data_IF_971582714523
#
_entry.id   IF_971582714523
#
_cell.length_a   1.000
_cell.length_b   1.000
_cell.length_c   1.000
_cell.angle_alpha   90.00
_cell.angle_beta   90.00
_cell.angle_gamma   90.00
#
_symmetry.space_group_name_H-M   'P 1'
#
loop_
_entity.id
_entity.type
_entity.pdbx_description
1 polymer ?
#
# COMPACT_ATOMS: atom_id res chain seq x y z
N UNK A 1 -7.39 92.58 -36.31
CA UNK A 1 -5.98 91.24 -36.01
C UNK A 1 -6.24 90.21 -36.70
N UNK A 2 -5.80 89.62 -37.72
CA UNK A 2 -4.52 89.34 -37.91
C UNK A 2 -3.77 88.62 -37.26
N UNK A 3 -3.04 87.39 -37.13
CA UNK A 3 -2.81 86.97 -38.48
C UNK A 3 -2.47 85.03 -38.02
N UNK A 4 -2.46 84.61 -38.57
CA UNK A 4 -1.80 83.33 -39.24
C UNK A 4 -1.03 82.45 -38.35
N UNK A 5 -0.15 81.47 -38.99
CA UNK A 5 -0.44 79.78 -40.21
C UNK A 5 0.12 79.19 -39.45
N UNK A 6 -0.26 77.70 -39.95
CA UNK A 6 0.06 76.57 -40.66
C UNK A 6 2.00 76.29 -40.02
N UNK A 7 2.48 75.51 -40.34
CA UNK A 7 2.74 74.12 -41.58
C UNK A 7 3.19 73.12 -40.73
N UNK A 8 2.75 71.66 -40.97
CA UNK A 8 3.23 70.25 -41.52
C UNK A 8 4.70 69.66 -42.12
N UNK A 9 4.53 68.88 -41.44
CA UNK A 9 5.70 67.97 -43.08
C UNK A 9 5.76 66.29 -41.96
N UNK A 10 5.15 65.36 -42.79
CA UNK A 10 4.81 64.29 -43.35
C UNK A 10 6.29 63.97 -44.14
N UNK A 11 6.13 62.17 -44.48
CA UNK A 11 7.22 61.41 -44.45
C UNK A 11 6.88 60.24 -44.12
N UNK A 12 6.15 59.24 -44.25
CA UNK A 12 6.01 58.09 -45.74
C UNK A 12 7.27 57.33 -45.63
N UNK A 13 7.09 56.32 -45.28
CA UNK A 13 7.79 54.92 -45.84
C UNK A 13 7.12 53.93 -45.10
N UNK A 14 6.67 52.77 -45.57
CA UNK A 14 6.14 51.95 -46.04
C UNK A 14 7.71 50.70 -45.95
N UNK A 15 7.49 49.72 -45.59
CA UNK A 15 8.35 48.43 -46.78
C UNK A 15 7.83 46.90 -46.26
N UNK A 16 7.12 46.33 -45.89
CA UNK A 16 7.53 44.91 -45.84
C UNK A 16 7.42 43.99 -44.56
N UNK A 17 6.41 43.08 -44.41
CA UNK A 17 6.71 41.72 -44.68
C UNK A 17 7.36 40.90 -43.75
N UNK A 18 7.35 39.51 -43.01
CA UNK A 18 8.35 39.32 -42.11
C UNK A 18 9.31 37.98 -43.54
N UNK A 19 10.42 38.38 -42.74
CA UNK A 19 11.51 37.38 -43.76
C UNK A 19 12.63 37.08 -42.27
N UNK A 20 12.62 35.67 -42.08
CA UNK A 20 14.08 35.15 -41.67
C UNK A 20 13.83 33.80 -41.44
N UNK A 21 13.41 32.74 -42.27
CA UNK A 21 13.88 31.59 -41.81
C UNK A 21 15.35 31.20 -42.56
N UNK A 22 15.86 30.29 -41.28
CA UNK A 22 16.96 29.96 -41.21
C UNK A 22 17.29 28.86 -41.78
N UNK A 23 17.52 29.33 -42.98
CA UNK A 23 18.06 27.79 -44.19
C UNK A 23 19.92 27.77 -43.98
N UNK A 24 20.13 26.73 -43.41
CA UNK A 24 21.61 25.71 -43.04
C UNK A 24 21.53 24.89 -42.16
N UNK A 25 20.46 23.38 -43.12
CA UNK A 25 20.49 22.32 -42.70
C UNK A 25 20.20 21.55 -43.89
N UNK A 26 21.30 21.13 -44.60
CA UNK A 26 21.20 20.20 -46.11
C UNK A 26 19.73 18.58 -45.79
N UNK A 27 19.06 19.04 -46.72
CA UNK A 27 18.59 17.32 -47.13
C UNK A 27 19.34 16.21 -48.32
N UNK A 28 18.95 15.34 -47.86
CA UNK A 28 19.04 14.35 -48.37
C UNK A 28 17.88 13.26 -48.72
N UNK A 29 17.45 13.06 -49.73
CA UNK A 29 16.54 12.07 -49.66
C UNK A 29 17.83 11.17 -50.95
N UNK A 30 17.24 9.86 -51.30
CA UNK A 30 17.48 8.32 -52.12
C UNK A 30 19.01 8.12 -52.11
N UNK A 31 18.97 7.14 -52.08
CA UNK A 31 19.06 5.69 -53.41
C UNK A 31 19.14 4.35 -52.33
N UNK A 32 18.27 3.24 -52.42
CA UNK A 32 18.45 1.97 -52.79
C UNK A 32 19.29 1.03 -52.65
N UNK A 33 19.39 -0.07 -51.77
CA UNK A 33 19.33 -1.59 -52.37
C UNK A 33 19.63 -2.56 -51.84
N UNK A 34 18.66 -3.78 -51.74
CA UNK A 34 19.00 -4.50 -50.81
C UNK A 34 19.99 -5.64 -50.27
N UNK A 35 19.96 -6.49 -49.65
CA UNK A 35 20.91 -7.37 -49.05
C UNK A 35 20.98 -7.68 -47.95
N UNK A 36 20.47 -8.89 -47.49
CA UNK A 36 20.32 -9.75 -46.31
C UNK A 36 21.19 -10.24 -45.69
N UNK A 37 21.68 -10.30 -44.53
CA UNK A 37 22.29 -10.55 -43.63
C UNK A 37 22.32 -10.74 -42.49
N UNK A 38 22.08 -11.91 -41.73
CA UNK A 38 21.37 -12.54 -40.42
C UNK A 38 22.81 -11.84 -39.31
N UNK A 39 22.32 -10.79 -38.55
CA UNK A 39 23.47 -10.67 -37.63
C UNK A 39 23.20 -10.59 -35.95
N UNK A 40 22.12 -11.30 -36.00
CA UNK A 40 20.63 -10.97 -34.53
C UNK A 40 21.78 -12.43 -33.57
N UNK A 41 22.29 -13.50 -34.10
CA UNK A 41 23.11 -14.21 -33.45
C UNK A 41 24.35 -14.27 -32.39
N UNK A 42 25.03 -13.02 -32.66
CA UNK A 42 26.20 -12.80 -32.71
C UNK A 42 26.16 -12.14 -31.20
N UNK A 43 25.19 -11.08 -30.52
CA UNK A 43 25.12 -10.35 -29.40
C UNK A 43 24.26 -11.44 -28.26
N UNK A 44 24.40 -12.47 -28.25
CA UNK A 44 23.87 -13.49 -27.01
C UNK A 44 24.95 -14.23 -26.27
N UNK A 45 26.01 -14.19 -27.27
CA UNK A 45 27.11 -15.11 -26.58
C UNK A 45 28.22 -14.15 -25.85
N UNK A 46 28.17 -12.64 -25.73
CA UNK A 46 28.97 -11.73 -25.22
C UNK A 46 28.76 -11.80 -23.91
N UNK A 47 27.78 -12.20 -22.95
CA UNK A 47 27.11 -12.33 -22.06
C UNK A 47 27.93 -13.51 -21.11
N UNK A 48 27.96 -14.75 -21.64
CA UNK A 48 28.13 -16.13 -21.30
C UNK A 48 29.29 -15.88 -20.16
N UNK A 49 29.33 -15.75 -18.68
CA UNK A 49 30.19 -15.79 -18.06
C UNK A 49 30.80 -17.52 -18.54
N UNK A 50 31.86 -17.58 -18.14
CA UNK A 50 32.80 -18.57 -18.07
C UNK A 50 32.63 -19.57 -17.04
N UNK A 51 32.67 -20.77 -17.24
CA UNK A 51 32.49 -21.83 -16.34
C UNK A 51 33.69 -21.88 -15.03
N UNK A 52 34.73 -21.15 -15.50
CA UNK A 52 36.10 -20.56 -14.09
C UNK A 52 35.10 -19.25 -13.54
N UNK A 53 34.79 -18.15 -14.17
CA UNK A 53 34.29 -17.49 -13.28
C UNK A 53 33.17 -17.59 -12.41
N UNK A 54 32.18 -18.50 -12.67
CA UNK A 54 31.55 -19.26 -11.80
C UNK A 54 31.44 -19.65 -10.81
N UNK A 55 32.67 -20.80 -10.94
CA UNK A 55 33.61 -21.40 -9.84
C UNK A 55 33.79 -20.19 -8.46
N UNK A 56 34.57 -19.02 -9.21
CA UNK A 56 35.07 -18.18 -8.59
C UNK A 56 34.41 -17.57 -7.55
N UNK A 57 33.24 -17.16 -8.07
CA UNK A 57 31.94 -16.38 -7.93
C UNK A 57 31.57 -17.26 -6.79
N UNK A 58 31.10 -18.47 -6.91
CA UNK A 58 30.54 -19.39 -6.09
C UNK A 58 31.86 -19.74 -4.95
N UNK A 59 32.93 -19.89 -5.18
CA UNK A 59 33.79 -20.38 -3.83
C UNK A 59 33.70 -18.57 -3.02
N UNK A 60 34.01 -17.28 -3.34
CA UNK A 60 33.71 -16.21 -2.75
C UNK A 60 32.64 -15.98 -2.11
N UNK A 61 31.28 -16.55 -2.59
CA UNK A 61 30.22 -16.42 -1.80
C UNK A 61 30.26 -17.44 -0.23
N UNK A 62 30.88 -18.60 -0.43
CA UNK A 62 31.48 -19.62 0.51
C UNK A 62 32.07 -19.09 1.37
N UNK A 63 33.43 -18.19 1.30
CA UNK A 63 33.81 -17.43 2.29
C UNK A 63 33.73 -16.26 2.93
N UNK A 64 32.53 -15.84 2.05
CA UNK A 64 31.80 -14.54 2.93
C UNK A 64 30.42 -14.89 3.41
N UNK A 65 29.85 -16.73 3.21
CA UNK A 65 29.05 -17.11 4.40
C UNK A 65 29.82 -17.78 4.92
N UNK A 66 30.99 -18.32 5.68
CA UNK A 66 32.40 -18.77 6.91
C UNK A 66 32.34 -17.00 7.64
N UNK A 67 33.37 -15.95 7.10
CA UNK A 67 33.20 -15.02 8.14
C UNK A 67 31.69 -14.79 8.23
N UNK A 68 30.59 -14.75 7.67
CA UNK A 68 29.59 -14.37 8.61
C UNK A 68 29.32 -15.37 9.71
N UNK A 69 29.51 -16.45 9.34
CA UNK A 69 29.06 -17.08 10.46
C UNK A 69 30.46 -17.34 12.11
N UNK A 70 31.35 -17.07 11.47
CA UNK A 70 32.25 -17.00 12.39
C UNK A 70 32.08 -15.28 13.22
N UNK A 71 31.53 -14.50 12.87
CA UNK A 71 31.12 -12.93 13.39
C UNK A 71 29.98 -13.56 14.19
N UNK A 72 29.30 -14.53 14.21
CA UNK A 72 28.18 -14.70 14.57
C UNK A 72 28.49 -15.91 15.68
N UNK A 73 29.38 -16.71 15.69
CA UNK A 73 29.33 -17.24 16.90
C UNK A 73 30.46 -16.67 17.65
N UNK A 74 31.14 -15.63 17.31
CA UNK A 74 32.34 -14.59 17.95
C UNK A 74 31.29 -13.54 19.12
N UNK A 75 30.25 -13.40 18.29
CA UNK A 75 29.32 -12.71 19.25
C UNK A 75 28.84 -13.18 20.06
N UNK A 76 27.71 -14.44 19.83
CA UNK A 76 27.22 -15.74 20.68
C UNK A 76 28.14 -15.70 21.69
N UNK A 77 29.75 -16.09 21.59
CA UNK A 77 31.17 -16.19 22.43
C UNK A 77 30.88 -14.50 23.33
N UNK A 78 31.20 -14.09 22.89
CA UNK A 78 30.89 -12.14 23.42
C UNK A 78 29.31 -12.33 24.52
N UNK A 79 28.67 -12.72 24.15
CA UNK A 79 27.08 -12.80 25.16
C UNK A 79 26.99 -13.57 26.27
N UNK A 80 28.24 -14.64 25.99
CA UNK A 80 28.40 -15.24 27.71
C UNK A 80 29.49 -14.94 28.75
N UNK A 81 30.15 -13.60 28.48
CA UNK A 81 30.68 -12.83 29.05
C UNK A 81 30.17 -11.85 29.08
N UNK A 82 29.46 -11.14 29.91
CA UNK A 82 29.30 -10.09 30.16
C UNK A 82 27.50 -9.41 30.44
N UNK A 83 27.65 -9.38 31.45
CA UNK A 83 26.25 -8.71 32.50
C UNK A 83 25.90 -7.30 31.73
N UNK A 84 24.88 -7.01 31.22
CA UNK A 84 24.71 -4.98 31.73
C UNK A 84 23.63 -4.98 30.41
N UNK A 85 22.32 -4.49 31.14
CA UNK A 85 21.22 -4.13 30.29
C UNK A 85 20.27 -5.19 30.33
N UNK A 86 19.26 -4.87 31.25
CA UNK A 86 17.97 -4.90 31.52
C UNK A 86 17.34 -4.07 30.26
N UNK A 87 15.86 -4.15 29.91
CA UNK A 87 14.96 -3.73 29.41
C UNK A 87 14.33 -3.23 27.95
N UNK A 88 13.99 -4.55 27.49
CA UNK A 88 13.22 -4.61 26.69
C UNK A 88 12.49 -5.59 25.92
N UNK A 89 11.24 -6.31 26.28
CA UNK A 89 10.46 -7.17 25.97
C UNK A 89 9.70 -8.74 26.80
N UNK A 90 9.57 -7.94 27.94
CA UNK A 90 8.40 -9.25 28.36
C UNK A 90 7.53 -9.12 27.20
N UNK A 91 7.33 -9.98 26.51
CA UNK A 91 5.67 -10.43 25.77
C UNK A 91 5.73 -11.89 24.90
N UNK A 92 6.93 -12.62 24.72
CA UNK A 92 6.90 -14.11 23.94
C UNK A 92 6.78 -14.68 24.70
N UNK A 93 7.31 -15.44 25.80
CA UNK A 93 7.37 -15.72 26.82
C UNK A 93 6.30 -17.04 27.20
N UNK A 94 5.11 -16.62 26.77
CA UNK A 94 4.01 -17.80 26.74
C UNK A 94 3.62 -18.91 26.15
N UNK A 95 3.82 -18.79 24.61
CA UNK A 95 3.53 -20.13 24.08
C UNK A 95 3.70 -20.99 24.07
N UNK A 96 4.88 -22.07 24.32
CA UNK A 96 5.66 -22.83 24.39
C UNK A 96 5.90 -23.51 26.10
N UNK A 97 4.56 -23.71 26.25
CA UNK A 97 4.42 -24.44 27.50
C UNK A 97 3.67 -25.36 27.76
N UNK A 98 3.66 -26.88 27.50
CA UNK A 98 3.45 -27.98 27.18
C UNK A 98 1.82 -28.13 28.49
N UNK A 99 0.90 -29.15 27.68
CA UNK A 99 -0.31 -29.69 27.63
C UNK A 99 0.03 -31.28 28.52
N UNK A 100 -0.24 -31.14 29.37
CA UNK A 100 -0.17 -32.57 30.07
C UNK A 100 -1.12 -32.67 31.32
N UNK A 101 -2.29 -33.26 31.41
CA UNK A 101 -3.24 -33.43 32.64
C UNK A 101 -2.90 -34.95 32.41
N UNK A 102 -2.37 -34.94 34.03
CA UNK A 102 -3.43 -36.75 34.96
C UNK A 102 -2.32 -36.08 36.55
N UNK A 103 -3.96 -36.16 37.10
CA UNK A 103 -3.78 -37.00 38.24
C UNK A 103 -3.55 -38.10 38.82
N UNK A 104 -3.55 -38.69 40.03
CA UNK A 104 -2.81 -38.60 40.85
C UNK A 104 -1.46 -40.05 41.76
N UNK A 105 -0.36 -39.99 42.04
CA UNK A 105 0.12 -40.56 43.07
C UNK A 105 1.27 -40.05 43.89
N UNK A 106 1.17 -39.82 45.11
CA UNK A 106 2.45 -40.13 45.96
C UNK A 106 4.09 -40.57 45.53
N UNK A 107 4.87 -40.06 46.49
CA UNK A 107 6.22 -40.47 46.98
C UNK A 107 7.26 -39.88 46.40
N UNK A 108 8.01 -39.00 47.48
CA UNK A 108 9.37 -38.69 47.66
C UNK A 108 9.98 -40.17 47.30
N UNK A 109 11.36 -40.44 46.92
CA UNK A 109 12.54 -40.09 46.86
C UNK A 109 13.89 -40.24 45.55
N UNK A 110 14.89 -39.86 46.12
CA UNK A 110 16.18 -39.60 45.55
C UNK A 110 16.49 -40.69 44.96
N UNK A 111 17.51 -40.19 43.85
CA UNK A 111 18.97 -40.98 43.65
C UNK A 111 19.86 -40.26 41.99
N UNK A 112 20.41 -40.22 41.95
CA UNK A 112 21.88 -40.40 40.82
C UNK A 112 21.42 -40.18 39.23
N UNK A 113 22.00 -39.04 39.35
CA UNK A 113 22.20 -38.38 37.66
C UNK A 113 23.94 -37.98 36.95
N UNK A 114 24.52 -39.72 37.16
CA UNK A 114 25.87 -39.26 37.02
C UNK A 114 25.96 -40.16 35.41
N UNK A 115 25.13 -40.82 34.52
CA UNK A 115 24.99 -41.33 33.92
C UNK A 115 24.53 -40.85 32.67
N UNK A 116 24.48 -39.83 32.36
CA UNK A 116 23.69 -38.92 31.66
C UNK A 116 24.75 -37.98 30.95
N UNK A 117 25.67 -37.59 31.33
CA UNK A 117 26.56 -36.69 30.73
C UNK A 117 27.56 -37.28 29.78
N UNK A 118 27.67 -38.48 30.24
CA UNK A 118 28.80 -39.39 29.27
C UNK A 118 28.23 -39.80 27.91
N UNK A 119 26.95 -40.04 28.12
CA UNK A 119 26.27 -40.45 27.09
C UNK A 119 25.58 -39.27 25.77
N UNK A 120 25.65 -37.59 26.62
CA UNK A 120 25.02 -36.49 25.62
C UNK A 120 26.39 -36.36 24.74
N UNK A 121 27.85 -36.66 25.42
CA UNK A 121 29.14 -36.38 24.97
C UNK A 121 30.01 -37.62 23.85
N UNK A 122 29.41 -38.57 24.02
CA UNK A 122 29.48 -39.54 22.99
C UNK A 122 28.55 -39.42 21.47
N UNK A 123 27.37 -38.81 21.84
CA UNK A 123 26.46 -38.29 21.03
C UNK A 123 26.73 -37.23 20.22
N UNK A 124 27.42 -36.39 21.07
CA UNK A 124 28.30 -35.11 20.08
C UNK A 124 29.48 -35.41 19.53
N UNK A 125 30.20 -36.29 19.68
CA UNK A 125 31.39 -36.94 19.26
C UNK A 125 30.60 -37.58 17.77
N UNK A 126 29.89 -38.43 18.05
CA UNK A 126 29.43 -39.17 16.95
C UNK A 126 28.84 -38.15 15.86
N UNK A 127 27.88 -37.32 16.26
CA UNK A 127 27.67 -36.01 15.40
C UNK A 127 29.00 -35.20 14.61
N UNK A 128 29.96 -34.75 14.86
CA UNK A 128 31.37 -34.00 14.82
C UNK A 128 31.34 -35.41 13.70
N UNK A 129 31.79 -36.90 13.93
CA UNK A 129 32.23 -37.76 12.81
C UNK A 129 31.87 -37.76 11.97
N UNK A 130 30.50 -37.67 11.91
CA UNK A 130 29.31 -37.40 10.64
C UNK A 130 29.38 -36.71 9.68
N UNK A 131 29.86 -35.27 10.07
CA UNK A 131 29.94 -33.84 9.25
C UNK A 131 31.23 -33.78 8.94
N UNK A 132 32.15 -34.80 9.57
CA UNK A 132 33.19 -34.62 8.95
C UNK A 132 33.78 -35.89 7.74
N UNK A 133 33.14 -36.92 7.88
CA UNK A 133 32.86 -37.72 6.96
C UNK A 133 32.10 -37.10 5.83
N UNK A 134 31.18 -36.39 6.02
CA UNK A 134 29.76 -36.07 4.96
C UNK A 134 30.96 -34.42 4.36
N UNK A 135 31.83 -33.85 4.65
CA UNK A 135 32.50 -33.02 4.56
C UNK A 135 33.76 -33.50 3.64
N UNK A 136 34.39 -35.16 3.87
CA UNK A 136 35.26 -35.40 3.15
C UNK A 136 34.86 -36.20 1.82
N UNK A 137 33.64 -36.69 2.04
CA UNK A 137 32.73 -37.36 0.64
C UNK A 137 32.70 -35.95 -0.49
N UNK A 138 32.20 -34.55 0.00
CA UNK A 138 31.87 -33.80 -0.88
C UNK A 138 32.94 -33.35 -1.41
N UNK A 139 34.03 -33.50 -0.95
CA UNK A 139 35.30 -32.57 -0.97
C UNK A 139 36.11 -33.60 -2.41
N UNK A 140 35.77 -35.39 -2.15
CA UNK A 140 35.61 -35.97 -3.15
C UNK A 140 35.34 -35.80 -3.99
N UNK A 141 33.71 -35.85 -4.24
CA UNK A 141 33.09 -35.96 -5.24
C UNK A 141 33.44 -34.28 -5.99
N UNK A 142 33.55 -33.48 -5.07
CA UNK A 142 34.54 -32.07 -5.94
C UNK A 142 35.79 -32.21 -6.40
N UNK A 143 36.44 -33.32 -6.42
CA UNK A 143 37.89 -33.21 -6.53
C UNK A 143 38.01 -34.63 -8.12
N UNK A 144 36.37 -35.05 -8.06
CA UNK A 144 36.51 -35.19 -9.50
C UNK A 144 35.61 -34.58 -10.17
N UNK A 145 35.38 -33.83 -11.03
CA UNK A 145 34.26 -33.21 -11.58
C UNK A 145 33.60 -33.91 -12.65
N UNK A 146 32.04 -33.95 -13.43
CA UNK A 146 31.12 -34.55 -13.97
C UNK A 146 31.75 -35.27 -15.24
N UNK A 147 32.97 -35.18 -15.62
CA UNK A 147 33.66 -34.83 -16.78
C UNK A 147 33.96 -36.67 -16.52
N UNK A 148 34.25 -37.22 -15.49
CA UNK A 148 35.17 -38.09 -15.55
C UNK A 148 34.14 -39.63 -15.84
N UNK A 149 32.97 -39.70 -15.82
CA UNK A 149 31.79 -40.79 -16.44
C UNK A 149 31.33 -41.07 -17.68
N UNK A 150 31.61 -39.62 -18.62
CA UNK A 150 31.68 -39.85 -20.03
C UNK A 150 32.74 -40.49 -20.72
N UNK A 151 33.87 -40.55 -20.13
CA UNK A 151 35.20 -41.27 -20.48
C UNK A 151 35.36 -42.74 -20.63
N UNK A 152 34.15 -43.45 -20.78
CA UNK A 152 34.67 -44.89 -20.79
C UNK A 152 33.37 -45.44 -21.55
N UNK A 153 32.83 -44.75 -22.44
CA UNK A 153 31.82 -45.12 -23.19
C UNK A 153 32.25 -44.59 -24.48
N UNK A 154 32.73 -43.67 -25.30
CA UNK A 154 33.70 -43.23 -26.13
C UNK A 154 34.62 -44.16 -26.78
N UNK A 155 35.06 -44.89 -25.89
CA UNK A 155 36.44 -46.04 -26.96
C UNK A 155 35.84 -47.36 -27.26
N UNK A 156 34.83 -47.85 -28.34
CA UNK A 156 34.13 -48.68 -28.40
C UNK A 156 33.05 -48.61 -29.83
N UNK A 157 33.52 -47.61 -30.97
CA UNK A 157 32.48 -47.35 -32.35
C UNK A 157 33.46 -47.28 -33.58
N UNK A 158 33.59 -49.03 -33.94
CA UNK A 158 33.91 -48.60 -35.53
C UNK A 158 32.92 -49.39 -36.12
N UNK A 159 32.50 -48.59 -36.86
CA UNK A 159 31.69 -48.33 -38.08
C UNK A 159 31.54 -50.12 -38.73
N UNK A 160 30.39 -50.64 -38.96
CA UNK A 160 29.55 -50.50 -40.43
C UNK A 160 28.17 -51.54 -40.55
N UNK A 161 27.74 -51.16 -41.49
CA UNK A 161 26.25 -51.51 -42.32
C UNK A 161 26.48 -53.15 -42.15
N UNK A 162 25.13 -53.81 -42.29
CA UNK A 162 24.28 -54.39 -43.31
C UNK A 162 23.54 -55.37 -42.51
N UNK A 163 21.97 -55.67 -43.12
CA UNK A 163 21.38 -56.86 -43.44
C UNK A 163 21.44 -58.51 -42.99
N UNK A 164 20.48 -58.72 -42.48
CA UNK A 164 19.49 -60.16 -42.60
C UNK A 164 20.07 -61.25 -41.68
N UNK A 165 19.39 -61.68 -41.26
CA UNK A 165 18.67 -63.80 -41.09
C UNK A 165 19.71 -63.94 -40.04
N UNK A 166 19.10 -65.34 -39.00
CA UNK A 166 19.14 -66.05 -38.59
C UNK A 166 19.53 -66.35 -37.38
N UNK A 167 18.46 -67.38 -36.61
CA UNK A 167 18.64 -68.65 -35.96
C UNK A 167 18.91 -68.32 -34.38
N UNK A 168 17.90 -68.43 -33.66
CA UNK A 168 18.20 -69.75 -32.81
C UNK A 168 19.40 -70.11 -32.31
N UNK A 169 20.14 -69.87 -30.61
CA UNK A 169 20.19 -71.26 -30.07
C UNK A 169 19.61 -71.26 -28.75
N UNK A 170 18.85 -71.61 -27.83
CA UNK A 170 18.39 -71.94 -26.61
C UNK A 170 19.88 -72.60 -25.57
N UNK A 171 19.93 -71.95 -24.22
CA UNK A 171 20.37 -72.86 -23.18
C UNK A 171 19.85 -72.42 -22.05
N UNK A 172 18.96 -72.49 -21.30
CA UNK A 172 18.77 -72.73 -19.70
C UNK A 172 20.05 -72.50 -19.14
N UNK A 173 19.84 -70.78 -18.38
CA UNK A 173 20.17 -70.42 -16.86
C UNK A 173 19.91 -69.17 -16.62
N UNK A 174 18.99 -69.11 -15.87
CA UNK A 174 19.22 -68.28 -14.97
C UNK A 174 17.83 -67.65 -14.28
N UNK A 175 17.12 -68.39 -13.60
CA UNK A 175 15.94 -67.76 -13.13
C UNK A 175 15.88 -67.48 -11.37
N UNK A 176 17.54 -66.95 -11.24
CA UNK A 176 17.41 -66.39 -9.74
C UNK A 176 17.99 -64.83 -9.96
N UNK A 177 18.22 -64.14 -11.40
CA UNK A 177 18.79 -62.59 -11.07
C UNK A 177 17.44 -61.96 -11.45
N UNK A 178 16.27 -62.44 -11.63
CA UNK A 178 15.06 -61.42 -12.10
C UNK A 178 14.31 -61.45 -10.63
N UNK A 179 14.28 -62.27 -10.32
CA UNK A 179 13.79 -61.98 -8.27
C UNK A 179 14.26 -61.01 -7.98
N UNK A 180 15.18 -60.48 -8.24
CA UNK A 180 16.08 -59.10 -7.31
C UNK A 180 15.70 -58.12 -8.04
N UNK A 181 16.18 -58.10 -9.04
CA UNK A 181 15.33 -56.92 -10.46
C UNK A 181 14.26 -56.24 -9.83
N UNK A 182 13.09 -57.28 -9.55
CA UNK A 182 11.71 -56.59 -9.83
C UNK A 182 11.52 -55.72 -8.13
N UNK A 183 12.10 -56.41 -7.04
CA UNK A 183 12.34 -56.02 -6.16
C UNK A 183 12.77 -54.57 -5.61
N UNK A 184 13.77 -54.08 -6.07
CA UNK A 184 14.81 -52.71 -6.55
C UNK A 184 13.85 -51.85 -7.61
N UNK A 185 12.82 -52.49 -8.66
CA UNK A 185 12.01 -51.25 -9.14
C UNK A 185 10.84 -50.82 -8.72
N UNK A 186 10.60 -51.66 -7.94
CA UNK A 186 9.07 -51.65 -6.63
C UNK A 186 9.41 -50.46 -5.69
N UNK A 187 10.77 -50.28 -5.43
CA UNK A 187 10.88 -49.49 -4.39
C UNK A 187 11.66 -48.44 -4.84
N UNK A 188 12.17 -47.96 -5.95
CA UNK A 188 12.33 -46.58 -6.75
C UNK A 188 11.30 -46.04 -6.91
N UNK A 189 9.95 -47.16 -7.56
CA UNK A 189 8.95 -46.21 -7.86
C UNK A 189 7.87 -45.88 -6.08
N UNK A 190 8.13 -46.39 -5.04
CA UNK A 190 8.07 -45.88 -3.92
C UNK A 190 8.56 -44.74 -3.56
N UNK A 191 9.76 -44.85 -3.77
CA UNK A 191 10.85 -43.60 -3.39
C UNK A 191 10.24 -42.11 -4.22
N UNK A 192 10.03 -42.45 -5.57
CA UNK A 192 9.53 -41.66 -6.23
C UNK A 192 8.20 -40.93 -5.94
N UNK A 193 7.12 -41.79 -5.84
CA UNK A 193 6.17 -41.29 -5.23
C UNK A 193 6.35 -40.69 -3.87
N UNK A 194 7.15 -40.89 -3.20
CA UNK A 194 7.53 -40.20 -1.70
C UNK A 194 7.56 -38.91 -1.57
N UNK A 195 8.74 -38.83 -2.87
CA UNK A 195 9.26 -37.29 -3.05
C UNK A 195 7.88 -36.43 -3.91
N UNK A 196 7.28 -36.68 -4.29
CA UNK A 196 6.23 -36.41 -4.33
C UNK A 196 5.34 -35.91 -3.87
N UNK A 197 4.75 -36.56 -2.75
CA UNK A 197 4.01 -36.51 -1.55
C UNK A 197 4.25 -35.97 -0.70
N UNK A 198 6.10 -36.17 -0.56
CA UNK A 198 6.51 -34.36 0.15
C UNK A 198 6.45 -33.47 -0.48
N UNK A 199 6.59 -33.25 -1.85
CA UNK A 199 6.62 -31.73 -2.10
C UNK A 199 5.22 -31.02 -2.25
N UNK A 200 4.21 -32.01 -2.26
CA UNK A 200 2.95 -31.84 -1.86
C UNK A 200 2.44 -31.55 -0.40
N UNK A 201 3.15 -32.17 0.41
CA UNK A 201 2.65 -31.58 1.80
C UNK A 201 3.34 -30.23 2.34
N UNK A 202 4.27 -30.14 1.63
CA UNK A 202 5.53 -28.44 1.48
C UNK A 202 4.72 -27.73 0.93
N UNK A 203 4.09 -27.66 -0.31
CA UNK A 203 3.25 -26.77 -1.00
C UNK A 203 1.34 -26.63 0.41
N UNK A 204 0.84 -27.98 0.69
CA UNK A 204 0.19 -27.40 1.57
C UNK A 204 0.34 -26.66 2.53
N UNK A 205 1.21 -26.94 3.44
CA UNK A 205 2.25 -26.26 4.74
C UNK A 205 2.16 -24.66 4.47
N UNK A 206 2.63 -24.56 3.00
CA UNK A 206 2.78 -23.06 2.50
C UNK A 206 1.46 -22.82 2.34
N UNK A 207 0.62 -23.20 1.97
CA UNK A 207 -0.73 -22.18 1.67
C UNK A 207 -1.57 -22.89 3.08
N UNK A 208 -1.68 -22.96 4.28
CA UNK A 208 -2.20 -23.37 5.43
C UNK A 208 -1.33 -22.27 6.11
N UNK A 209 -0.07 -21.77 5.86
CA UNK A 209 0.57 -20.69 6.87
C UNK A 209 0.16 -19.81 6.14
N UNK A 210 -0.52 -19.52 4.78
CA UNK A 210 -1.02 -18.19 3.60
C UNK A 210 -2.03 -18.16 4.45
N UNK A 211 -2.77 -18.95 4.44
CA UNK A 211 -4.40 -19.20 4.77
C UNK A 211 -4.68 -18.77 6.36
N UNK A 212 -3.36 -18.98 7.16
CA UNK A 212 -3.61 -18.55 8.64
C UNK A 212 -3.07 -16.72 8.46
N UNK A 213 -2.23 -16.52 7.69
CA UNK A 213 -1.99 -15.39 8.02
C UNK A 213 -3.05 -14.45 7.17
N UNK A 214 -3.42 -14.58 6.02
CA UNK A 214 -4.54 -13.99 5.47
C UNK A 214 -5.49 -13.86 6.82
N UNK A 215 -6.03 -14.82 7.78
CA UNK A 215 -7.04 -14.86 8.48
C UNK A 215 -6.54 -14.36 9.91
N UNK A 216 -5.44 -13.91 10.34
CA UNK A 216 -4.87 -13.17 11.27
C UNK A 216 -4.95 -11.86 10.71
N UNK A 217 -4.68 -11.46 9.57
CA UNK A 217 -4.74 -10.40 8.69
C UNK A 217 -6.01 -9.51 8.31
N UNK A 218 -6.91 -10.30 8.15
CA UNK A 218 -8.38 -10.10 8.41
C UNK A 218 -8.87 -9.74 9.68
N UNK A 219 -8.41 -10.57 10.75
CA UNK A 219 -9.19 -10.89 12.11
C UNK A 219 -8.04 -9.16 12.92
N UNK A 220 -7.43 -8.64 12.29
CA UNK A 220 -6.61 -7.57 12.73
C UNK A 220 -7.10 -6.54 12.08
N UNK A 221 -7.50 -6.46 10.46
CA UNK A 221 -8.02 -5.21 10.03
C UNK A 221 -9.82 -5.02 10.53
N UNK A 222 -10.21 -6.40 11.08
CA UNK A 222 -11.97 -5.91 11.46
C UNK A 222 -11.42 -5.59 12.74
N UNK A 223 -10.00 -5.65 13.95
CA UNK A 223 -10.29 -4.92 15.41
C UNK A 223 -9.47 -3.61 15.04
N UNK A 224 -9.33 -3.40 13.54
CA UNK A 224 -8.87 -1.75 13.57
C UNK A 224 -9.77 -1.20 13.03
N UNK A 225 -10.81 -1.68 12.23
CA UNK A 225 -12.54 -1.05 12.54
C UNK A 225 -12.82 -0.81 13.20
N UNK A 226 -12.82 -1.22 14.63
CA UNK A 226 -13.57 -1.92 15.48
C UNK A 226 -12.96 -1.26 17.01
N UNK A 227 -11.19 -0.65 17.12
CA UNK A 227 -11.42 -0.10 18.15
C UNK A 227 -12.27 0.75 18.55
N UNK A 228 -13.40 0.70 19.27
CA UNK A 228 -14.79 1.26 20.04
C UNK A 228 -13.67 2.07 20.64
N UNK A 229 -13.54 3.79 20.33
CA UNK A 229 -12.92 4.97 21.51
C UNK A 229 -14.28 4.59 22.61
N UNK A 230 -13.72 4.86 23.66
CA UNK A 230 -14.36 5.09 24.72
C UNK A 230 -14.74 6.70 25.02
N UNK A 231 -16.24 6.62 23.98
CA UNK A 231 -16.63 7.99 23.85
C UNK A 231 -17.07 8.93 24.98
N UNK A 232 -16.30 10.02 25.53
CA UNK A 232 -16.65 10.42 26.87
C UNK A 232 -18.04 11.42 26.26
N UNK A 233 -19.12 10.76 26.92
CA UNK A 233 -20.09 11.66 26.93
C UNK A 233 -20.23 12.44 28.08
N UNK A 234 -20.84 13.71 27.39
CA UNK A 234 -21.19 14.87 27.84
C UNK A 234 -22.52 14.80 28.52
N UNK A 235 -22.97 15.82 29.73
CA UNK A 235 -24.25 16.08 30.11
C UNK A 235 -24.63 17.63 29.86
N UNK A 236 -25.99 17.89 29.97
CA UNK A 236 -26.31 18.70 29.74
C UNK A 236 -27.60 19.31 30.69
N UNK A 237 -27.66 18.34 31.59
CA UNK A 237 -28.36 18.01 32.73
C UNK A 237 -29.75 17.11 32.29
N UNK A 238 -29.98 17.04 31.05
CA UNK A 238 -31.30 16.29 30.67
C UNK A 238 -31.13 15.08 30.11
N UNK A 239 -30.18 15.45 28.98
CA UNK A 239 -30.00 14.24 28.37
C UNK A 239 -28.12 13.83 28.70
N UNK A 240 -27.49 12.65 27.93
CA UNK A 240 -26.31 12.16 27.70
C UNK A 240 -25.92 12.54 26.11
N UNK A 241 -25.10 13.10 26.10
CA UNK A 241 -24.84 13.40 24.25
C UNK A 241 -23.03 13.44 23.98
N UNK A 242 -22.65 12.49 23.20
CA UNK A 242 -21.33 12.53 22.50
C UNK A 242 -20.81 13.86 22.05
N UNK A 243 -19.43 14.48 22.44
CA UNK A 243 -18.71 15.71 21.38
C UNK A 243 -19.17 15.50 20.62
N UNK A 244 -19.89 16.59 19.77
CA UNK A 244 -20.71 16.78 18.76
C UNK A 244 -19.84 18.30 18.46
N UNK A 245 -19.13 17.95 17.27
CA UNK A 245 -18.88 19.03 16.10
C UNK A 245 -19.73 19.70 15.26
N UNK A 246 -19.90 20.91 15.12
CA UNK A 246 -20.72 21.71 14.74
C UNK A 246 -19.97 22.70 13.08
N UNK A 247 -20.11 22.48 12.27
CA UNK A 247 -19.08 23.65 10.94
C UNK A 247 -20.12 24.18 10.53
N UNK A 248 -20.21 25.10 10.69
CA UNK A 248 -21.17 26.27 10.23
C UNK A 248 -20.18 27.21 8.72
N UNK A 249 -20.54 27.59 7.65
CA UNK A 249 -19.71 28.26 6.48
C UNK A 249 -20.82 29.18 6.38
N UNK A 250 -20.30 30.53 6.44
CA UNK A 250 -21.21 31.44 6.25
C UNK A 250 -20.61 32.20 5.26
N UNK A 251 -20.86 31.88 4.12
CA UNK A 251 -19.98 32.12 2.45
C UNK A 251 -19.88 33.43 2.39
N UNK A 252 -19.05 33.95 1.83
CA UNK A 252 -18.28 35.41 1.38
C UNK A 252 -18.49 35.98 3.02
N UNK A 253 -18.37 36.12 4.07
CA UNK A 253 -18.43 36.08 5.08
C UNK A 253 -16.76 37.60 5.70
N UNK A 254 -16.76 38.43 5.06
CA UNK A 254 -15.40 39.09 5.13
C UNK A 254 -15.27 39.55 6.86
N UNK A 255 -13.84 38.87 7.34
CA UNK A 255 -13.22 39.48 8.33
C UNK A 255 -13.98 40.56 8.93
N UNK A 256 -13.82 42.24 8.19
CA UNK A 256 -14.46 43.28 8.51
C UNK A 256 -15.83 43.69 8.84
N UNK A 257 -16.71 41.67 8.68
CA UNK A 257 -18.23 42.35 8.75
C UNK A 257 -18.41 42.77 10.50
N UNK A 258 -17.82 41.63 11.04
CA UNK A 258 -17.98 41.47 12.10
C UNK A 258 -17.34 42.76 13.23
N UNK A 259 -16.89 43.91 12.55
CA UNK A 259 -16.02 45.12 13.17
C UNK A 259 -16.85 45.98 12.47
N UNK A 260 -18.41 45.89 12.51
CA UNK A 260 -19.67 47.06 11.92
C UNK A 260 -20.33 46.72 13.23
N UNK A 261 -20.52 45.99 14.11
CA UNK A 261 -21.52 46.10 15.00
C UNK A 261 -22.67 45.77 14.91
N UNK A 262 -23.02 44.93 13.34
CA UNK A 262 -24.55 45.09 13.11
C UNK A 262 -25.24 43.67 13.33
N UNK A 263 -23.90 43.06 13.79
CA UNK A 263 -24.43 41.75 14.48
C UNK A 263 -23.81 40.94 15.30
N UNK A 264 -24.89 41.31 16.99
CA UNK A 264 -25.02 41.50 18.26
C UNK A 264 -24.50 39.52 18.37
N UNK A 265 -25.53 38.96 17.76
CA UNK A 265 -25.39 37.75 18.61
C UNK A 265 -23.98 36.74 17.78
N UNK A 266 -23.49 37.12 16.72
CA UNK A 266 -22.29 36.54 16.16
C UNK A 266 -21.08 37.26 17.09
N UNK A 267 -21.43 38.52 17.52
CA UNK A 267 -20.36 39.34 18.29
C UNK A 267 -20.01 39.16 19.92
N UNK A 268 -21.56 37.92 20.23
CA UNK A 268 -21.12 37.90 21.67
C UNK A 268 -20.54 36.35 21.79
N UNK A 269 -21.23 35.34 20.52
CA UNK A 269 -20.48 34.69 20.16
C UNK A 269 -18.43 34.36 20.15
N UNK A 270 -18.01 34.76 19.25
CA UNK A 270 -16.66 35.96 19.60
C UNK A 270 -16.07 36.17 20.44
N UNK A 271 -16.52 37.05 21.83
CA UNK A 271 -16.23 37.27 22.74
C UNK A 271 -16.18 36.06 23.81
N UNK A 272 -17.21 35.36 23.84
CA UNK A 272 -17.27 34.12 24.54
C UNK A 272 -16.58 32.97 24.25
N UNK A 273 -15.95 33.13 22.88
CA UNK A 273 -15.14 31.93 22.24
C UNK A 273 -14.01 32.37 22.13
N UNK A 274 -13.24 31.19 20.83
CA UNK A 274 -12.13 31.77 20.52
C UNK A 274 -12.22 32.73 19.47
N UNK A 275 -11.40 33.77 18.83
CA UNK A 275 -11.77 33.95 17.32
C UNK A 275 -10.47 34.54 17.04
N UNK A 276 -9.66 34.12 16.21
CA UNK A 276 -8.53 35.06 15.23
C UNK A 276 -9.08 36.30 13.78
N UNK A 277 -8.55 37.05 14.04
CA UNK A 277 -8.36 38.54 13.69
C UNK A 277 -8.95 38.27 12.13
N UNK A 278 -8.51 37.02 11.48
CA UNK A 278 -8.97 36.42 10.26
C UNK A 278 -8.21 35.47 9.53
N UNK A 279 -8.90 34.88 9.31
CA UNK A 279 -8.86 33.07 8.32
C UNK A 279 -7.92 33.23 6.79
N UNK A 280 -7.04 33.28 6.46
CA UNK A 280 -6.04 33.16 5.02
C UNK A 280 -7.16 32.19 4.42
N UNK A 281 -7.99 32.49 3.09
CA UNK A 281 -7.91 31.54 2.25
C UNK A 281 -6.89 30.93 1.38
N UNK A 282 -7.32 29.80 0.84
CA UNK A 282 -6.74 29.14 -0.41
C UNK A 282 -6.73 30.43 -1.28
N UNK A 283 -5.48 30.43 -2.66
CA UNK A 283 -6.19 31.18 -3.68
C UNK A 283 -6.28 29.59 -5.23
N UNK A 284 -7.11 30.26 -5.95
CA UNK A 284 -8.07 31.59 -6.05
C UNK A 284 -9.29 31.39 -4.78
N UNK A 285 -9.58 32.49 -3.89
CA UNK A 285 -10.63 32.89 -3.26
C UNK A 285 -12.00 32.97 -3.64
N UNK A 286 -12.25 31.95 -3.87
CA UNK A 286 -13.95 31.09 -4.56
C UNK A 286 -13.93 30.20 -3.44
N UNK A 287 -15.31 29.79 -3.94
CA UNK A 287 -16.30 28.92 -2.67
C UNK A 287 -15.80 27.42 -3.13
N UNK A 288 -15.95 26.72 -4.13
CA UNK A 288 -15.46 25.18 -3.92
C UNK A 288 -14.65 25.12 -3.93
N UNK A 289 -13.07 25.64 -4.02
CA UNK A 289 -12.01 25.32 -3.65
C UNK A 289 -11.68 25.94 -1.77
N UNK A 290 -12.44 26.47 -1.58
CA UNK A 290 -12.07 26.87 -0.42
C UNK A 290 -12.64 26.23 0.47
N UNK A 291 -13.77 25.28 0.30
CA UNK A 291 -14.81 25.15 0.99
C UNK A 291 -14.17 23.38 1.31
N UNK A 292 -13.79 23.12 -0.10
CA UNK A 292 -12.80 21.70 0.07
C UNK A 292 -11.49 21.76 0.70
N UNK A 293 -10.82 23.20 0.75
CA UNK A 293 -9.60 22.77 1.44
C UNK A 293 -9.81 22.97 2.59
N UNK A 294 -10.79 23.23 3.06
CA UNK A 294 -11.45 23.43 4.48
C UNK A 294 -11.66 21.93 5.78
N UNK A 295 -12.01 20.81 4.85
CA UNK A 295 -13.03 19.89 4.94
C UNK A 295 -11.83 18.19 4.73
N UNK A 296 -10.80 18.56 3.66
CA UNK A 296 -9.40 17.88 2.89
C UNK A 296 -8.03 18.34 3.94
N UNK A 297 -7.91 19.51 4.44
CA UNK A 297 -7.02 20.50 4.59
C UNK A 297 -6.15 20.13 3.82
N UNK A 298 -6.21 19.87 2.37
CA UNK A 298 -5.57 20.13 1.06
C UNK A 298 -5.55 21.73 0.55
N UNK A 299 -4.29 21.94 -0.12
CA UNK A 299 -4.19 23.19 -0.87
C UNK A 299 -5.32 22.44 -2.36
N UNK A 300 -5.49 23.61 -3.24
CA UNK A 300 -6.88 23.37 -4.62
C UNK A 300 -5.88 22.92 -5.61
N UNK A 301 -4.10 22.44 -5.78
CA UNK A 301 -3.28 21.96 -6.45
C UNK A 301 -3.42 20.45 -6.13
N UNK A 302 -3.97 20.04 -4.74
CA UNK A 302 -3.32 19.14 -4.20
C UNK A 302 -4.78 18.15 -3.96
N UNK A 303 -5.54 18.54 -4.07
CA UNK A 303 -7.38 17.80 -4.09
C UNK A 303 -7.75 18.16 -5.34
N UNK A 304 -6.97 18.49 -5.94
CA UNK A 304 -7.65 18.99 -8.25
C UNK A 304 -8.91 20.07 -8.30
N UNK A 305 -9.67 20.51 -7.05
CA UNK A 305 -10.55 21.72 -7.16
C UNK A 305 -10.12 23.01 -6.87
N UNK A 306 -9.79 23.33 -8.30
CA UNK A 306 -8.58 24.41 -8.75
C UNK A 306 -10.02 25.99 -8.77
N UNK A 307 -10.74 25.78 -9.20
CA UNK A 307 -11.49 26.79 -9.20
C UNK A 307 -13.35 26.67 -9.33
N UNK A 308 -14.62 26.92 -9.77
CA UNK A 308 -15.33 27.08 -9.78
C UNK A 308 -15.58 26.42 -11.49
N UNK A 309 -15.13 26.60 -12.37
CA UNK A 309 -15.04 26.70 -13.32
C UNK A 309 -13.57 26.16 -13.78
N UNK A 310 -12.96 24.94 -14.26
CA UNK A 310 -11.38 24.87 -15.32
C UNK A 310 -11.53 23.50 -16.09
N UNK A 311 -10.25 23.49 -17.10
CA UNK A 311 -10.45 22.59 -17.95
C UNK A 311 -8.91 21.44 -17.04
N UNK A 312 -9.35 20.30 -17.79
CA UNK A 312 -8.37 19.09 -17.32
C UNK A 312 -7.96 18.54 -18.44
N UNK A 313 -6.34 18.65 -18.88
CA UNK A 313 -5.52 18.43 -19.61
C UNK A 313 -5.73 16.75 -19.88
N UNK A 314 -5.63 16.03 -18.82
CA UNK A 314 -5.82 14.52 -19.08
C UNK A 314 -7.25 14.04 -18.84
N UNK A 315 -7.89 14.73 -18.50
CA UNK A 315 -9.36 14.04 -18.80
C UNK A 315 -10.25 14.42 -20.20
N UNK A 316 -9.03 15.66 -20.83
CA UNK A 316 -9.83 16.27 -22.08
C UNK A 316 -11.47 16.76 -21.47
N UNK A 317 -11.64 17.23 -20.48
CA UNK A 317 -12.97 17.53 -20.35
C UNK A 317 -12.82 18.92 -18.96
N UNK A 318 -13.97 19.75 -19.25
CA UNK A 318 -14.46 20.91 -18.27
C UNK A 318 -15.08 20.60 -17.41
N UNK A 319 -14.49 21.20 -15.64
CA UNK A 319 -15.33 21.15 -14.81
C UNK A 319 -16.61 22.55 -14.77
N UNK A 320 -17.99 22.13 -14.39
CA UNK A 320 -18.43 23.39 -14.59
C UNK A 320 -19.56 22.85 -12.76
N UNK A 321 -19.38 23.75 -11.88
CA UNK A 321 -19.77 23.09 -10.16
C UNK A 321 -21.23 22.69 -10.66
N UNK A 322 -22.14 23.74 -11.51
CA UNK A 322 -23.36 23.50 -11.59
C UNK A 322 -24.11 22.45 -12.40
N UNK A 323 -22.63 21.51 -12.86
CA UNK A 323 -23.44 20.63 -13.73
C UNK A 323 -23.63 18.81 -12.75
N UNK A 324 -24.26 18.38 -12.95
CA UNK A 324 -24.00 16.89 -12.58
C UNK A 324 -22.85 16.04 -12.52
N UNK A 325 -22.60 16.64 -13.90
CA UNK A 325 -21.29 15.64 -13.91
C UNK A 325 -19.70 16.08 -13.29
N UNK A 326 -19.75 17.47 -12.38
CA UNK A 326 -19.34 17.48 -11.59
C UNK A 326 -19.07 17.16 -9.99
N UNK A 327 -20.14 16.02 -9.59
CA UNK A 327 -19.72 15.32 -8.75
C UNK A 327 -19.58 14.00 -8.36
N UNK A 328 -18.72 13.62 -10.39
CA UNK A 328 -17.58 12.86 -10.32
C UNK A 328 -16.89 12.72 -9.36
N UNK A 329 -16.51 11.65 -9.28
CA UNK A 329 -14.96 11.24 -8.21
C UNK A 329 -13.71 12.01 -8.71
N UNK A 330 -13.66 11.60 -9.87
CA UNK A 330 -12.26 12.10 -10.78
C UNK A 330 -12.26 13.36 -10.37
N UNK A 331 -13.22 14.69 -10.02
CA UNK A 331 -12.72 16.02 -9.91
C UNK A 331 -12.34 16.11 -8.30
N UNK A 332 -12.39 15.21 -7.31
CA UNK A 332 -12.47 15.47 -5.98
C UNK A 332 -11.27 14.53 -5.45
N UNK A 333 -10.23 14.63 -5.26
CA UNK A 333 -9.06 14.10 -4.38
C UNK A 333 -9.00 14.29 -2.96
N UNK A 334 -8.39 13.35 -2.39
CA UNK A 334 -7.90 13.54 -0.87
C UNK A 334 -9.34 12.74 -0.45
N UNK A 335 -9.57 13.01 1.52
CA UNK A 335 -10.21 12.62 1.93
C UNK A 335 -10.74 13.86 2.88
N UNK A 336 -12.09 14.09 2.53
CA UNK A 336 -12.73 15.03 3.02
C UNK A 336 -13.26 14.81 4.37
N UNK A 337 -13.11 15.53 5.88
CA UNK A 337 -13.88 15.30 7.15
C UNK A 337 -14.95 14.23 7.12
N UNK A 338 -15.77 14.42 6.32
CA UNK A 338 -16.83 13.71 6.98
C UNK A 338 -16.62 12.10 6.61
N UNK A 339 -16.10 11.59 5.52
CA UNK A 339 -15.21 10.39 4.96
C UNK A 339 -14.30 9.76 6.14
N UNK A 340 -13.45 10.69 6.69
CA UNK A 340 -12.45 10.08 7.63
C UNK A 340 -13.50 9.73 9.14
N UNK A 341 -14.48 10.81 9.23
CA UNK A 341 -15.56 10.67 10.43
C UNK A 341 -16.18 9.07 10.27
N UNK A 342 -16.89 9.05 8.97
CA UNK A 342 -17.29 7.61 9.00
C UNK A 342 -16.76 6.95 9.22
N UNK A 343 -15.28 6.61 8.61
CA UNK A 343 -14.58 5.81 8.61
C UNK A 343 -13.90 5.06 10.22
N UNK A 344 -14.01 6.24 10.46
CA UNK A 344 -14.20 5.51 12.19
C UNK A 344 -14.94 5.21 13.11
N UNK A 345 -16.24 5.28 12.37
CA UNK A 345 -17.17 4.62 13.00
C UNK A 345 -18.54 6.07 13.63
N UNK A 346 -17.79 7.12 13.25
CA UNK A 346 -18.55 8.36 13.60
C UNK A 346 -19.87 8.61 12.75
N UNK A 347 -20.68 8.89 12.82
CA UNK A 347 -22.00 9.38 11.97
C UNK A 347 -20.93 10.75 11.59
N UNK A 348 -22.08 10.89 10.40
CA UNK A 348 -21.84 12.48 9.90
C UNK A 348 -23.27 13.31 9.54
N UNK A 349 -23.43 14.64 9.70
CA UNK A 349 -24.58 15.27 8.94
C UNK A 349 -23.85 16.48 7.93
N UNK A 350 -24.47 16.27 6.51
CA UNK A 350 -23.81 17.18 5.72
C UNK A 350 -25.37 18.00 4.84
N UNK A 351 -24.96 19.02 5.90
CA UNK A 351 -26.11 20.14 4.93
C UNK A 351 -25.99 20.84 4.15
N UNK A 352 -25.91 20.68 2.74
CA UNK A 352 -25.60 21.65 1.43
C UNK A 352 -24.09 22.14 1.59
N UNK A 353 -22.88 21.37 2.03
CA UNK A 353 -21.88 21.49 2.00
C UNK A 353 -20.93 21.40 0.36
N UNK A 354 -20.88 22.68 -0.28
CA UNK A 354 -19.90 22.23 -1.13
C UNK A 354 -18.84 21.07 -1.24
N UNK A 355 -19.20 19.83 -2.67
CA UNK A 355 -18.66 18.72 -3.08
C UNK A 355 -19.05 17.56 -1.78
N UNK A 356 -20.03 18.24 -1.10
CA UNK A 356 -20.67 16.73 -0.26
C UNK A 356 -21.17 15.93 -1.04
N UNK A 357 -21.96 16.08 -2.22
CA UNK A 357 -22.46 15.52 -2.88
C UNK A 357 -22.04 14.42 -4.23
N UNK A 358 -20.33 14.74 -4.14
CA UNK A 358 -19.23 14.10 -4.73
C UNK A 358 -19.12 12.35 -4.11
N UNK A 359 -19.38 11.47 -4.95
CA UNK A 359 -19.07 10.04 -4.75
C UNK A 359 -17.81 10.26 -4.44
N UNK A 360 -17.20 10.49 -2.81
CA UNK A 360 -15.66 10.30 -3.04
C UNK A 360 -15.44 8.99 -1.92
N UNK A 361 -14.64 8.27 -2.37
CA UNK A 361 -13.99 7.40 -1.59
C UNK A 361 -14.97 6.09 -1.44
N UNK A 362 -16.17 5.81 -2.12
CA UNK A 362 -17.32 5.25 -2.06
C UNK A 362 -17.95 5.07 -0.29
N UNK A 363 -17.65 6.36 0.47
CA UNK A 363 -18.45 6.63 1.90
C UNK A 363 -19.34 7.88 1.39
N UNK A 364 -20.99 7.43 1.95
CA UNK A 364 -21.87 8.40 2.30
C UNK A 364 -22.08 9.11 3.29
N UNK A 365 -22.14 10.33 4.05
CA UNK A 365 -22.60 10.69 5.01
C UNK A 365 -23.98 10.12 5.08
N UNK A 366 -24.20 9.69 6.60
CA UNK A 366 -24.99 9.25 7.63
C UNK A 366 -26.71 10.03 6.92
N UNK A 367 -26.67 11.65 6.94
CA UNK A 367 -27.16 12.19 6.35
C UNK A 367 -26.64 13.69 5.48
N UNK A 368 -27.12 12.86 4.33
CA UNK A 368 -26.85 14.04 3.16
C UNK A 368 -27.96 15.17 2.35
N UNK A 369 -27.91 16.24 3.02
CA UNK A 369 -29.13 17.36 1.81
C UNK A 369 -28.14 18.06 0.76
N UNK A 370 -28.87 17.31 -0.59
CA UNK A 370 -28.65 17.89 -1.63
C UNK A 370 -28.68 19.74 -1.53
N UNK A 371 -27.84 20.45 -2.30
CA UNK A 371 -28.21 21.93 -2.78
C UNK A 371 -28.96 22.07 -3.18
N UNK A 372 -30.06 23.25 -1.98
CA UNK A 372 -31.08 24.05 -2.82
C UNK A 372 -30.77 25.59 -2.03
N UNK A 373 -30.84 26.19 -3.45
CA UNK A 373 -30.25 27.69 -3.27
C UNK A 373 -31.91 28.40 -2.87
N UNK A 374 -32.93 27.72 -2.98
CA UNK A 374 -34.12 28.77 -2.26
C UNK A 374 -34.71 28.58 -1.08
N UNK A 375 -33.66 27.42 -0.43
CA UNK A 375 -33.89 27.22 1.44
C UNK A 375 -33.62 28.29 2.01
N UNK A 376 -34.89 28.47 3.25
CA UNK A 376 -34.72 29.88 3.98
C UNK A 376 -33.58 29.43 4.64
N UNK A 377 -33.03 30.46 5.57
CA UNK A 377 -32.16 30.32 6.07
C UNK A 377 -32.43 29.84 7.73
N UNK A 378 -34.05 29.56 7.63
CA UNK A 378 -34.56 29.18 9.23
C UNK A 378 -34.78 27.90 9.04
N UNK A 379 -34.66 27.36 7.72
CA UNK A 379 -35.17 25.69 7.12
C UNK A 379 -33.95 25.48 8.10
N UNK A 380 -33.02 26.20 7.27
CA UNK A 380 -31.29 25.78 7.74
C UNK A 380 -30.77 25.62 9.06
N UNK A 381 -31.73 25.94 9.80
CA UNK A 381 -31.82 26.42 11.37
C UNK A 381 -31.89 25.20 12.20
N UNK A 382 -33.62 25.02 11.56
CA UNK A 382 -34.16 23.88 12.05
C UNK A 382 -33.69 22.69 11.90
N UNK A 383 -33.33 22.29 11.10
CA UNK A 383 -32.35 20.92 10.07
C UNK A 383 -31.10 20.99 10.95
N UNK A 384 -30.52 21.98 11.17
CA UNK A 384 -29.58 21.54 12.27
C UNK A 384 -29.84 21.12 13.50
N UNK A 385 -30.75 21.55 14.67
CA UNK A 385 -31.96 21.57 15.62
C UNK A 385 -31.98 19.98 15.54
N UNK A 386 -32.83 19.61 14.67
CA UNK A 386 -33.75 18.24 14.34
C UNK A 386 -32.34 16.99 13.87
N UNK A 387 -31.30 17.36 13.69
CA UNK A 387 -30.12 16.61 13.32
C UNK A 387 -29.44 16.51 15.02
N UNK A 388 -29.64 17.29 16.12
CA UNK A 388 -29.21 17.53 17.02
C UNK A 388 -30.00 16.57 18.09
N UNK A 389 -31.31 16.86 17.96
CA UNK A 389 -32.32 16.26 18.81
C UNK A 389 -32.72 14.59 18.63
N UNK A 390 -32.18 13.78 18.14
CA UNK A 390 -31.83 12.70 17.11
C UNK A 390 -31.11 11.67 18.22
N UNK A 391 -32.10 10.70 18.80
CA UNK A 391 -31.08 9.58 19.83
C UNK A 391 -29.84 9.02 19.76
N UNK A 392 -28.72 9.66 20.43
CA UNK A 392 -27.43 9.26 20.57
C UNK A 392 -27.22 7.86 20.49
N UNK A 393 -25.48 7.23 20.65
CA UNK A 393 -25.16 6.19 21.17
C UNK A 393 -25.60 5.91 22.76
N UNK A 394 -26.25 6.77 23.49
CA UNK A 394 -26.59 6.60 24.63
C UNK A 394 -28.02 5.75 24.82
N UNK A 395 -28.78 5.82 23.69
CA UNK A 395 -29.87 5.30 23.75
C UNK A 395 -29.83 3.69 23.17
N UNK A 396 -29.24 2.64 23.78
CA UNK A 396 -29.70 1.24 23.62
C UNK A 396 -30.69 1.01 22.38
N UNK A 397 -31.75 1.81 22.60
CA UNK A 397 -32.94 1.17 21.66
C UNK A 397 -32.78 1.87 19.80
N UNK A 398 -31.95 2.90 19.82
CA UNK A 398 -31.91 3.76 18.82
C UNK A 398 -31.48 3.35 17.33
N UNK A 399 -31.82 3.34 16.38
CA UNK A 399 -31.82 2.53 15.18
C UNK A 399 -30.46 2.98 14.74
N UNK A 400 -29.71 2.41 14.42
CA UNK A 400 -27.92 2.76 13.51
C UNK A 400 -28.36 3.68 12.53
N UNK A 401 -29.35 3.92 11.65
CA UNK A 401 -29.97 4.67 10.45
C UNK A 401 -30.53 6.00 11.17
N UNK A 402 -31.13 5.96 12.06
CA UNK A 402 -31.65 7.27 13.16
C UNK A 402 -30.81 7.83 14.04
N UNK A 403 -29.72 7.56 14.21
CA UNK A 403 -28.55 8.17 15.41
C UNK A 403 -27.68 8.85 15.06
N UNK A 404 -28.02 9.85 16.30
CA UNK A 404 -27.35 11.53 16.28
C UNK A 404 -25.59 11.66 15.59
N UNK A 405 -25.73 12.56 14.42
CA UNK A 405 -24.44 12.69 13.53
C UNK A 405 -23.92 13.14 14.77
N UNK A 406 -21.90 13.04 14.89
CA UNK A 406 -21.85 13.92 16.13
C UNK A 406 -20.07 14.66 14.97
N UNK A 407 -20.73 14.63 14.09
CA UNK A 407 -20.26 15.55 12.97
C UNK A 407 -21.12 16.56 12.10
N UNK A 408 -21.24 17.82 12.17
CA UNK A 408 -22.57 18.33 11.59
C UNK A 408 -21.74 19.36 10.44
N UNK A 409 -22.23 19.45 8.93
CA UNK A 409 -21.11 20.35 8.55
C UNK A 409 -22.75 21.22 7.68
N UNK A 410 -22.73 22.47 7.84
CA UNK A 410 -23.66 23.36 7.12
C UNK A 410 -23.10 24.38 6.41
N UNK A 411 -23.50 24.49 5.03
CA UNK A 411 -23.63 25.87 4.61
C UNK A 411 -24.31 26.52 4.33
N UNK A 412 -24.24 28.46 4.53
CA UNK A 412 -24.96 29.38 4.06
C UNK A 412 -24.75 30.01 3.12
N UNK A 413 -25.08 30.22 2.35
CA UNK A 413 -24.82 31.26 0.76
C UNK A 413 -24.85 32.44 1.04
N UNK A 414 -26.03 33.33 2.18
CA UNK A 414 -26.71 33.77 2.12
C UNK A 414 -26.30 35.80 1.85
N UNK A 415 -24.84 35.74 2.45
CA UNK A 415 -23.88 36.58 2.37
C UNK A 415 -23.03 36.83 1.22
N UNK A 416 -22.73 35.99 0.48
CA UNK A 416 -22.13 36.04 -0.27
C UNK A 416 -23.19 36.41 -1.66
N UNK A 417 -24.09 35.79 -1.59
CA UNK A 417 -25.49 36.21 -2.44
C UNK A 417 -25.59 37.84 -2.29
N UNK A 418 -25.75 38.57 -1.25
CA UNK A 418 -26.04 40.00 -1.39
C UNK A 418 -25.11 40.69 -1.70
N UNK A 419 -23.96 40.30 -1.21
CA UNK A 419 -22.06 41.01 -1.68
C UNK A 419 -22.45 41.22 -2.96
N UNK A 420 -22.79 39.99 -3.60
CA UNK A 420 -22.29 39.81 -5.57
C UNK A 420 -23.56 41.02 -5.81
N UNK A 421 -24.88 40.97 -5.39
CA UNK A 421 -25.79 41.72 -6.15
C UNK A 421 -25.90 42.99 -5.94
N UNK A 422 -25.05 43.60 -4.60
CA UNK A 422 -25.39 45.25 -3.92
C UNK A 422 -23.41 45.32 -3.76
N UNK A 423 -23.09 44.78 -3.64
CA UNK A 423 -21.81 45.24 -3.35
C UNK A 423 -21.44 44.78 -1.61
N UNK A 424 -19.94 44.60 -1.13
CA UNK A 424 -19.64 44.15 0.43
C UNK A 424 -20.13 45.35 1.06
N UNK A 425 -20.53 46.91 1.00
CA UNK A 425 -20.57 47.74 1.97
C UNK A 425 -22.19 48.56 1.06
N UNK A 426 -23.12 47.70 0.92
CA UNK A 426 -24.17 48.18 0.74
C UNK A 426 -24.96 47.94 1.78
N UNK A 427 -25.88 48.91 2.35
CA UNK A 427 -26.78 49.09 3.44
C UNK A 427 -28.32 48.86 2.79
#
# INVERSE_FOLDING_TARGET
>A
MLSNVRKSAAGNASLLSPSNYDEDAPSIHSEHSDQDEDSDDDKIVQGARTSADIRKYDRGVLEEEEERDELLERNLKRGRRGSALEGISSGLRGLWSKSHVLLPGTGNESSSNQDDETEVEEKRRQRRNRRQKKREKLMEDASYGEDGQLMFEMEGGRIKEGSATGSSSETDESDDADRRGLLNVRDQVAQRKNAKWAWCAIYLLIALGFTALLLVAWKLSKKARFTKEHQIFQSNGTALFAPTTILISLDGFRADFLKRGITPRLNTFFEEGISPVYMNPSFPSVTFPNHYTLVTGLYPESHGVVGNTFWDEKLQEEFYYTKSEAMHQKWWGGEPLWVTAENQGIRTAIHMWPGSEAQIMDVEPAYLDKYNGQELLLNKVSRVLELLDKPGREDSKAALADMRPQLIAAYVPNVDQHGHLYGPNST
#
